data_IF_621381664386
#
_entry.id   IF_621381664386
#
_cell.length_a   1.000
_cell.length_b   1.000
_cell.length_c   1.000
_cell.angle_alpha   90.00
_cell.angle_beta   90.00
_cell.angle_gamma   90.00
#
_symmetry.space_group_name_H-M   'P 1'
#
loop_
_entity.id
_entity.type
_entity.pdbx_description
1 polymer ?
#
# COMPACT_ATOMS: atom_id res chain seq x y z
N UNK A 1 1.46 -23.39 -5.31
CA UNK A 1 2.16 -22.58 -4.85
C UNK A 1 3.61 -22.94 -3.98
N UNK A 2 4.62 -22.55 -4.08
CA UNK A 2 5.53 -22.97 -2.95
C UNK A 2 5.10 -22.12 -1.57
N UNK A 3 5.35 -23.51 -0.69
CA UNK A 3 5.02 -23.17 0.69
C UNK A 3 5.44 -21.71 1.23
N UNK A 4 6.76 -21.72 1.04
CA UNK A 4 7.39 -20.29 1.53
C UNK A 4 6.85 -19.00 0.82
N UNK A 5 6.31 -19.09 -0.68
CA UNK A 5 5.31 -18.40 -0.78
C UNK A 5 4.17 -17.72 -0.69
N UNK A 6 3.40 -19.20 0.04
CA UNK A 6 2.21 -18.77 1.01
C UNK A 6 2.78 -17.76 2.23
N UNK A 7 3.78 -18.32 2.74
CA UNK A 7 4.14 -17.04 4.58
C UNK A 7 4.44 -16.06 3.97
N UNK A 8 5.07 -15.58 2.52
CA UNK A 8 5.32 -14.45 2.48
C UNK A 8 3.95 -13.52 2.04
N UNK A 9 2.93 -14.12 1.58
CA UNK A 9 1.64 -13.96 1.19
C UNK A 9 1.15 -13.58 2.64
N UNK A 10 0.79 -14.38 3.64
CA UNK A 10 0.01 -14.55 4.96
C UNK A 10 0.57 -13.16 5.55
N UNK A 11 1.97 -13.24 5.49
CA UNK A 11 2.85 -11.90 6.32
C UNK A 11 2.72 -10.83 5.58
N UNK A 12 2.85 -10.76 4.37
CA UNK A 12 2.45 -9.43 3.49
C UNK A 12 1.05 -9.04 4.45
N UNK A 13 -0.39 -9.55 3.88
CA UNK A 13 -1.57 -9.33 3.84
C UNK A 13 -1.70 -8.86 5.63
N UNK A 14 -0.94 -9.26 6.44
CA UNK A 14 -0.95 -9.02 7.73
C UNK A 14 -0.52 -7.94 8.19
N UNK A 15 0.60 -7.90 7.78
CA UNK A 15 1.50 -6.52 8.48
C UNK A 15 1.17 -5.27 7.59
N UNK A 16 0.80 -5.11 6.02
CA UNK A 16 0.28 -4.42 5.03
C UNK A 16 -1.11 -3.50 5.98
N UNK A 17 -2.13 -4.69 5.96
CA UNK A 17 -3.53 -4.19 6.67
C UNK A 17 -3.58 -3.80 8.28
N UNK A 18 -2.46 -4.12 8.98
CA UNK A 18 -2.14 -3.66 10.21
C UNK A 18 -1.90 -2.30 9.75
N UNK A 19 -1.49 -1.69 9.41
CA UNK A 19 -0.92 0.20 8.59
C UNK A 19 -2.19 0.92 8.99
N UNK A 20 -3.68 0.14 8.29
CA UNK A 20 -4.60 1.07 8.50
C UNK A 20 -4.68 1.32 9.64
N UNK A 21 -4.96 0.36 11.42
CA UNK A 21 -4.98 0.27 12.12
C UNK A 21 -3.84 1.27 12.68
N UNK A 22 -2.87 0.87 12.51
CA UNK A 22 -1.61 2.08 13.02
C UNK A 22 -2.05 3.55 13.22
N UNK A 23 -2.51 3.63 11.54
CA UNK A 23 -2.47 5.15 11.17
C UNK A 23 -3.96 5.36 12.01
N UNK A 24 -4.67 4.45 12.29
CA UNK A 24 -6.10 5.20 12.70
C UNK A 24 -5.74 5.43 14.05
N UNK A 25 -4.88 4.85 14.88
CA UNK A 25 -4.22 4.94 16.96
C UNK A 25 -3.55 6.67 16.33
N UNK A 26 -2.78 6.40 14.86
CA UNK A 26 -2.00 7.73 15.10
C UNK A 26 -2.28 9.42 14.90
N UNK A 27 -3.41 9.10 13.74
CA UNK A 27 -4.16 10.63 12.84
C UNK A 27 -4.88 11.63 14.11
N UNK A 28 -5.25 11.23 15.18
CA UNK A 28 -5.79 11.82 15.90
C UNK A 28 -5.11 13.02 16.92
N UNK A 29 -3.77 12.51 16.56
CA UNK A 29 -2.59 13.03 17.13
C UNK A 29 -1.72 13.70 16.46
N UNK A 30 -1.85 13.91 15.05
CA UNK A 30 -1.44 14.72 13.53
C UNK A 30 -2.15 14.37 12.52
N UNK A 31 -1.58 15.61 11.66
CA UNK A 31 -1.93 15.39 10.09
C UNK A 31 -1.38 14.40 9.26
N UNK A 32 -2.32 13.72 7.89
CA UNK A 32 -1.63 12.93 7.34
C UNK A 32 -0.36 13.31 6.59
N UNK A 33 0.00 14.33 6.76
CA UNK A 33 1.10 14.64 5.91
C UNK A 33 2.43 14.62 6.67
N UNK A 34 1.95 14.99 8.18
CA UNK A 34 3.49 15.08 9.03
C UNK A 34 3.44 13.57 9.67
N UNK A 35 2.02 12.64 9.63
CA UNK A 35 2.26 11.37 10.04
C UNK A 35 3.36 10.74 9.07
N UNK A 36 2.85 10.73 7.60
CA UNK A 36 3.48 10.56 6.68
C UNK A 36 5.12 10.49 7.01
N UNK A 37 5.26 11.69 7.04
CA UNK A 37 6.32 13.12 6.99
C UNK A 37 7.32 12.10 8.38
N UNK A 38 6.95 12.11 9.38
CA UNK A 38 7.78 11.43 10.67
C UNK A 38 7.84 9.60 10.41
N UNK A 39 7.30 9.11 10.19
CA UNK A 39 7.15 7.57 9.48
C UNK A 39 8.26 7.40 8.71
N UNK A 40 8.25 8.74 7.51
CA UNK A 40 9.66 7.99 6.61
C UNK A 40 11.10 8.60 6.65
N UNK A 41 11.11 9.97 7.68
CA UNK A 41 12.14 10.38 7.88
C UNK A 41 12.12 9.09 9.47
N UNK A 42 11.88 8.73 9.72
CA UNK A 42 12.22 7.84 10.74
C UNK A 42 12.75 6.35 10.04
N UNK A 43 11.98 5.94 8.60
CA UNK A 43 12.64 4.61 7.99
C UNK A 43 14.09 5.30 7.29
N UNK A 44 13.75 6.47 6.88
CA UNK A 44 15.20 7.16 5.89
C UNK A 44 16.08 7.01 7.24
N UNK A 45 16.56 7.77 8.31
CA UNK A 45 17.24 7.18 9.17
C UNK A 45 17.60 6.10 9.47
N UNK A 46 16.52 5.01 9.92
CA UNK A 46 17.10 3.86 10.11
C UNK A 46 17.48 3.08 8.82
N UNK A 47 17.48 3.19 7.71
CA UNK A 47 18.08 2.14 6.44
C UNK A 47 18.91 3.25 6.47
N UNK A 48 19.29 4.62 6.69
CA UNK A 48 20.83 5.21 6.62
C UNK A 48 21.87 4.59 7.29
N UNK A 49 21.38 4.26 8.82
CA UNK A 49 22.04 3.67 9.92
C UNK A 49 22.34 2.46 9.58
N UNK A 50 21.60 1.65 8.93
CA UNK A 50 21.56 0.21 8.85
C UNK A 50 23.21 0.05 7.29
N UNK A 51 22.52 0.68 6.37
CA UNK A 51 23.42 0.92 5.46
C UNK A 51 25.06 1.62 5.46
N UNK A 52 25.21 2.11 6.58
CA UNK A 52 26.41 3.10 7.14
C UNK A 52 27.22 1.57 8.37
N UNK A 53 26.36 1.01 8.65
CA UNK A 53 26.83 -0.01 9.78
C UNK A 53 27.32 -1.29 8.77
N UNK A 54 26.73 -1.79 7.60
CA UNK A 54 27.04 -2.73 6.91
C UNK A 54 27.45 -2.10 6.09
N UNK A 55 28.93 -1.52 5.72
CA UNK A 55 29.35 -0.58 4.65
C UNK A 55 28.94 -0.88 3.57
N UNK A 56 27.32 -0.54 3.18
CA UNK A 56 26.62 -0.71 1.83
C UNK A 56 25.92 0.69 1.66
N UNK A 57 26.33 1.83 2.08
CA UNK A 57 25.85 3.20 1.78
C UNK A 57 26.99 3.70 0.24
N UNK A 58 26.41 3.43 -0.86
CA UNK A 58 27.12 3.41 -1.52
C UNK A 58 26.68 4.47 -2.79
N UNK A 59 26.76 5.29 -3.43
CA UNK A 59 25.93 6.18 -4.73
C UNK A 59 25.82 5.38 -5.52
N UNK A 60 24.40 5.08 -6.04
CA UNK A 60 24.18 4.16 -7.48
C UNK A 60 24.04 5.37 -8.57
N UNK A 61 24.32 5.76 -8.76
CA UNK A 61 24.05 7.32 -10.00
C UNK A 61 22.81 7.42 -9.70
N UNK A 62 22.72 8.68 -10.92
CA UNK A 62 21.80 9.93 -10.80
C UNK A 62 20.44 9.23 -11.28
N UNK A 63 20.78 8.29 -12.27
CA UNK A 63 19.62 7.51 -13.33
C UNK A 63 19.26 6.65 -11.97
N UNK A 64 19.50 6.00 -11.65
CA UNK A 64 18.95 4.49 -10.60
C UNK A 64 18.71 5.36 -9.53
N UNK A 65 19.31 6.23 -8.82
CA UNK A 65 18.62 6.56 -7.62
C UNK A 65 17.14 7.27 -8.18
N UNK A 66 17.30 8.07 -9.17
CA UNK A 66 15.90 8.79 -9.37
C UNK A 66 14.75 8.19 -9.70
N UNK A 67 14.75 6.39 -10.74
CA UNK A 67 14.11 5.43 -10.71
C UNK A 67 13.41 5.19 -8.76
N UNK A 68 14.61 4.82 -8.46
CA UNK A 68 13.76 4.02 -7.49
C UNK A 68 13.05 5.01 -6.15
N UNK A 69 13.62 5.98 -6.75
CA UNK A 69 12.89 7.41 -5.88
C UNK A 69 11.42 8.01 -6.24
N UNK A 70 11.22 7.62 -7.51
CA UNK A 70 10.22 8.10 -8.16
C UNK A 70 9.20 7.05 -7.82
N UNK A 71 9.61 5.31 -8.19
CA UNK A 71 8.64 4.26 -7.86
C UNK A 71 8.30 4.46 -6.10
N UNK A 72 9.17 5.07 -4.98
CA UNK A 72 8.88 4.98 -3.73
C UNK A 72 8.07 6.40 -3.88
N UNK A 73 7.82 7.07 -4.15
CA UNK A 73 7.32 8.71 -3.75
C UNK A 73 5.44 7.99 -4.66
N UNK A 74 5.54 7.24 -5.46
CA UNK A 74 4.24 6.83 -6.21
C UNK A 74 3.90 5.84 -4.65
N UNK A 75 5.07 4.85 -4.80
CA UNK A 75 4.18 3.40 -3.58
C UNK A 75 3.54 3.93 -2.39
N UNK A 76 4.43 4.93 -1.88
CA UNK A 76 4.15 5.03 -0.29
C UNK A 76 3.96 6.61 -0.51
N UNK A 77 4.30 7.63 -1.39
CA UNK A 77 4.33 9.13 -1.24
C UNK A 77 2.73 9.52 -1.54
N UNK A 78 2.41 9.07 -2.76
CA UNK A 78 1.21 9.30 -3.88
C UNK A 78 0.18 8.50 -2.97
N UNK A 79 0.44 6.84 -3.09
CA UNK A 79 -0.45 6.04 -2.70
C UNK A 79 -1.37 6.90 -1.26
N UNK A 80 -0.54 6.41 -0.41
CA UNK A 80 -0.90 7.06 1.22
C UNK A 80 -1.49 8.33 1.13
N UNK A 81 -0.92 9.34 0.46
CA UNK A 81 -1.48 10.91 1.01
C UNK A 81 -2.84 10.90 0.26
N UNK A 82 -3.21 9.94 -1.42
CA UNK A 82 -4.56 10.12 -1.66
C UNK A 82 -5.62 9.41 -0.78
N UNK A 83 -5.10 8.07 0.18
CA UNK A 83 -6.25 7.52 1.21
C UNK A 83 -6.02 8.22 2.30
N UNK A 84 -5.15 8.81 3.01
CA UNK A 84 -5.43 9.99 4.15
C UNK A 84 -6.39 11.41 3.84
N UNK A 85 -5.85 11.79 2.66
CA UNK A 85 -6.56 13.12 2.65
C UNK A 85 -8.30 12.87 1.77
N UNK A 86 -8.29 11.41 1.12
CA UNK A 86 -9.79 11.26 1.10
C UNK A 86 -10.74 11.23 2.28
N UNK A 87 -9.98 10.59 3.37
CA UNK A 87 -10.62 10.29 4.98
C UNK A 87 -10.80 11.64 5.60
N UNK A 88 -9.37 12.48 5.18
CA UNK A 88 -9.63 13.51 6.28
C UNK A 88 -10.56 14.31 5.46
N UNK A 89 -11.00 14.63 4.04
CA UNK A 89 -12.15 15.33 3.42
C UNK A 89 -13.75 14.32 3.95
N UNK A 90 -13.70 13.60 4.76
CA UNK A 90 -15.01 12.88 5.73
C UNK A 90 -15.49 12.08 4.15
N UNK A 91 -14.51 11.32 3.07
CA UNK A 91 -15.08 10.81 2.39
C UNK A 91 -15.41 8.79 3.00
N UNK A 92 -16.61 8.87 3.21
CA UNK A 92 -16.78 7.29 3.74
C UNK A 92 -15.26 6.47 3.22
N UNK A 93 -15.07 5.80 4.35
CA UNK A 93 -14.12 4.47 4.14
C UNK A 93 -14.14 3.27 3.53
N UNK A 94 -15.12 3.40 3.31
CA UNK A 94 -15.90 1.91 2.45
C UNK A 94 -15.70 2.67 1.07
N UNK A 95 -16.08 3.42 0.88
CA UNK A 95 -15.77 4.46 -0.90
C UNK A 95 -14.17 4.44 -1.11
N UNK A 96 -13.57 5.14 -0.27
CA UNK A 96 -12.09 4.65 -0.38
C UNK A 96 -11.46 3.19 -0.64
N UNK A 97 -11.82 2.65 -0.02
CA UNK A 97 -11.73 1.40 -0.13
C UNK A 97 -12.05 0.76 -1.28
N UNK A 98 -13.43 0.81 -1.80
CA UNK A 98 -14.05 0.56 -3.07
C UNK A 98 -13.31 1.39 -4.11
N UNK A 99 -12.88 2.36 -4.31
CA UNK A 99 -11.46 3.08 -5.44
C UNK A 99 -10.45 2.53 -5.35
N UNK A 100 -9.65 2.48 -4.40
CA UNK A 100 -8.49 1.50 -4.05
C UNK A 100 -8.65 0.01 -4.51
N UNK A 101 -9.69 -0.62 -4.01
CA UNK A 101 -10.13 -2.37 -4.91
C UNK A 101 -9.94 -1.90 -6.40
N UNK A 102 -10.32 -0.78 -7.36
CA UNK A 102 -9.45 -0.88 -8.98
C UNK A 102 -8.59 -1.05 -9.53
N UNK A 103 -7.53 -1.43 -8.37
CA UNK A 103 -6.00 -1.34 -8.81
C UNK A 103 -5.72 -2.43 -9.36
N UNK A 104 -5.62 -3.91 -8.70
CA UNK A 104 -5.54 -4.60 -9.43
C UNK A 104 -6.13 -5.00 -10.29
N UNK A 105 -7.57 -4.56 -11.17
CA UNK A 105 -7.97 -4.41 -12.10
C UNK A 105 -7.18 -2.93 -13.54
N UNK A 106 -6.50 -2.33 -12.78
CA UNK A 106 -5.50 -1.36 -13.36
C UNK A 106 -4.42 -1.80 -13.97
N UNK A 107 -3.77 -2.74 -12.67
CA UNK A 107 -2.61 -3.46 -12.90
C UNK A 107 -2.59 -4.58 -13.94
N UNK A 108 -4.00 -5.26 -13.70
CA UNK A 108 -4.00 -6.15 -14.58
C UNK A 108 -4.13 -6.18 -16.21
N UNK A 109 -5.19 -4.57 -16.80
CA UNK A 109 -5.27 -4.05 -17.91
C UNK A 109 -3.52 -3.55 -18.43
N UNK A 110 -2.89 -2.76 -17.76
CA UNK A 110 -1.22 -2.43 -18.43
C UNK A 110 -0.17 -3.54 -17.67
N UNK A 111 -0.19 -4.51 -17.63
CA UNK A 111 0.70 -5.41 -17.03
C UNK A 111 1.17 -5.88 -18.85
N UNK A 112 0.42 -6.23 -19.83
CA UNK A 112 0.71 -6.60 -20.65
C UNK A 112 1.78 -5.75 -21.73
N UNK A 113 1.39 -4.40 -21.44
CA UNK A 113 2.07 -2.98 -22.02
C UNK A 113 3.36 -2.73 -21.33
N UNK A 114 3.39 -2.60 -20.01
CA UNK A 114 4.29 -2.56 -19.26
C UNK A 114 5.17 -3.46 -19.14
N UNK A 115 4.86 -4.66 -18.95
CA UNK A 115 5.86 -5.80 -18.18
C UNK A 115 6.02 -7.18 -19.70
N UNK A 116 5.08 -7.21 -20.27
CA UNK A 116 5.06 -8.25 -21.42
C UNK A 116 4.43 -9.26 -20.95
N UNK A 117 4.00 -9.28 -19.52
CA UNK A 117 3.00 -10.08 -18.74
C UNK A 117 1.62 -10.10 -18.89
N UNK A 118 1.17 -10.46 -20.15
CA UNK A 118 -0.46 -11.20 -20.78
C UNK A 118 -1.32 -11.57 -19.47
N UNK A 119 -2.12 -10.51 -18.81
CA UNK A 119 -3.01 -11.23 -17.54
C UNK A 119 -3.83 -12.25 -18.62
N UNK A 120 -4.00 -13.48 -18.18
CA UNK A 120 -4.55 -14.43 -18.90
C UNK A 120 -6.14 -14.42 -18.38
N UNK A 121 -7.25 -15.25 -18.98
CA UNK A 121 -8.37 -15.48 -18.49
C UNK A 121 -8.88 -15.90 -17.38
N UNK A 122 -8.08 -16.78 -16.69
CA UNK A 122 -8.61 -16.80 -15.41
C UNK A 122 -8.10 -15.63 -14.49
N UNK A 123 -7.25 -15.35 -14.77
CA UNK A 123 -6.61 -14.23 -14.13
C UNK A 123 -7.68 -12.65 -13.77
N UNK A 124 -8.37 -12.39 -15.04
CA UNK A 124 -8.95 -11.54 -15.54
C UNK A 124 -10.43 -12.11 -14.91
N UNK A 125 -10.77 -13.17 -14.76
CA UNK A 125 -12.15 -13.48 -14.15
C UNK A 125 -11.54 -13.63 -12.62
N UNK A 126 -10.38 -14.08 -12.19
CA UNK A 126 -10.49 -13.78 -10.99
C UNK A 126 -9.95 -12.34 -10.55
N UNK A 127 -10.16 -11.38 -11.00
CA UNK A 127 -9.91 -9.97 -10.43
C UNK A 127 -11.35 -9.15 -10.39
N UNK A 128 -12.32 -9.78 -11.63
CA UNK A 128 -13.11 -9.14 -11.41
C UNK A 128 -14.20 -9.66 -10.00
N UNK A 129 -13.92 -10.54 -10.21
CA UNK A 129 -14.70 -11.56 -8.91
C UNK A 129 -13.76 -11.13 -8.02
N UNK A 130 -12.72 -10.76 -7.71
CA UNK A 130 -12.11 -9.92 -6.23
C UNK A 130 -12.79 -9.12 -5.96
N UNK A 131 -12.94 -8.37 -7.21
CA UNK A 131 -13.45 -7.01 -7.08
C UNK A 131 -15.53 -6.74 -6.64
N UNK A 132 -16.01 -7.38 -7.24
CA UNK A 132 -17.08 -8.01 -6.96
C UNK A 132 -17.51 -8.30 -5.33
N UNK A 133 -16.30 -9.26 -4.51
CA UNK A 133 -16.29 -9.25 -3.46
C UNK A 133 -16.14 -8.12 -2.54
N UNK A 134 -15.30 -7.80 -2.93
CA UNK A 134 -14.62 -6.11 -2.38
C UNK A 134 -16.73 -5.42 -2.61
N UNK A 135 -16.89 -5.53 -3.47
CA UNK A 135 -18.20 -4.46 -3.71
C UNK A 135 -18.78 -4.40 -2.62
N UNK A 136 -19.47 -5.99 -2.57
CA UNK A 136 -20.21 -6.85 -1.72
C UNK A 136 -20.04 -6.40 -0.04
N UNK A 137 -18.88 -6.72 0.20
CA UNK A 137 -17.83 -6.27 1.69
C UNK A 137 -18.48 -4.93 1.84
N UNK A 138 -18.05 -3.79 1.03
CA UNK A 138 -18.74 -2.39 1.21
C UNK A 138 -19.86 -1.52 0.93
N UNK A 139 -20.54 -2.31 0.41
CA UNK A 139 -21.63 -1.79 -0.17
C UNK A 139 -22.19 -1.33 1.11
N UNK A 140 -23.01 -2.11 1.84
CA UNK A 140 -23.72 -1.97 3.14
C UNK A 140 -23.14 -0.99 4.04
N UNK A 141 -21.42 -0.60 3.80
CA UNK A 141 -21.10 0.33 4.85
C UNK A 141 -20.66 1.28 4.71
N UNK A 142 -21.35 1.87 3.63
CA UNK A 142 -21.05 3.21 2.30
C UNK A 142 -22.28 4.14 3.41
N UNK A 143 -21.72 4.62 4.05
CA UNK A 143 -23.14 6.54 3.73
C UNK A 143 -23.10 7.34 3.17
N UNK A 144 -24.09 7.12 2.24
CA UNK A 144 -24.29 8.13 1.06
C UNK A 144 -24.76 9.55 1.99
N UNK A 145 -24.88 9.94 3.36
CA UNK A 145 -25.67 11.11 3.83
C UNK A 145 -23.98 11.56 4.30
N UNK A 146 -22.77 11.44 3.65
CA UNK A 146 -21.58 12.19 3.56
C UNK A 146 -21.44 13.29 2.88
N UNK A 147 -21.33 14.53 3.61
CA UNK A 147 -21.35 15.94 3.25
C UNK A 147 -19.84 15.93 2.16
N UNK A 148 -19.74 14.81 1.24
CA UNK A 148 -18.15 15.54 0.88
C UNK A 148 -18.10 16.31 -0.41
N UNK A 149 -17.33 16.72 -0.96
CA UNK A 149 -17.40 17.11 -2.21
C UNK A 149 -17.48 16.21 -3.17
N UNK A 150 -17.58 16.37 -4.44
CA UNK A 150 -17.54 15.42 -5.46
C UNK A 150 -15.46 15.44 -5.79
N UNK A 151 -15.12 16.69 -5.20
CA UNK A 151 -13.63 16.25 -5.90
C UNK A 151 -12.62 15.36 -5.14
N UNK A 152 -13.86 15.08 -2.96
CA UNK A 152 -12.84 14.21 -2.37
C UNK A 152 -13.32 12.94 -3.02
N UNK A 153 -14.39 12.35 -3.81
CA UNK A 153 -14.76 10.48 -4.37
C UNK A 153 -13.34 10.53 -5.15
N UNK A 154 -12.79 11.61 -5.96
CA UNK A 154 -11.82 11.72 -6.83
C UNK A 154 -10.13 11.41 -6.08
N UNK A 155 -10.19 12.05 -5.19
CA UNK A 155 -8.70 11.64 -4.52
C UNK A 155 -8.08 10.10 -4.25
N UNK A 156 -9.28 9.49 -4.13
CA UNK A 156 -9.09 8.16 -4.09
C UNK A 156 -8.03 7.41 -5.54
N UNK A 157 -8.59 7.73 -6.49
CA UNK A 157 -7.78 7.10 -7.82
C UNK A 157 -6.33 7.57 -8.35
N UNK A 158 -5.89 9.05 -7.38
CA UNK A 158 -4.58 9.02 -7.42
C UNK A 158 -3.55 7.79 -6.37
N UNK A 159 -4.22 7.29 -5.70
CA UNK A 159 -3.54 6.31 -4.69
C UNK A 159 -3.51 5.11 -6.33
N UNK A 160 -4.58 4.97 -6.46
CA UNK A 160 -4.48 3.78 -7.78
C UNK A 160 -3.52 3.91 -9.10
N UNK A 161 -3.63 4.88 -9.45
CA UNK A 161 -2.89 5.66 -10.32
C UNK A 161 -1.36 5.15 -10.04
N UNK A 162 -1.05 5.87 -8.51
CA UNK A 162 0.05 6.14 -7.98
C UNK A 162 0.78 4.43 -7.76
N UNK A 163 0.38 3.44 -6.97
CA UNK A 163 0.91 2.64 -7.02
C UNK A 163 0.49 1.29 -8.12
N UNK A 164 0.18 1.43 -8.92
CA UNK A 164 -0.24 0.77 -10.28
C UNK A 164 1.12 1.05 -10.67
N UNK A 165 1.41 1.90 -11.26
CA UNK A 165 2.71 2.52 -11.86
C UNK A 165 3.94 1.98 -11.25
N UNK A 166 3.95 2.58 -9.90
CA UNK A 166 5.39 2.20 -9.48
C UNK A 166 5.43 0.45 -9.13
N UNK A 167 4.28 -0.15 -8.93
CA UNK A 167 4.48 -1.77 -8.74
C UNK A 167 4.71 -2.13 -10.60
N UNK A 168 3.83 -1.55 -11.13
CA UNK A 168 4.39 -1.93 -13.08
C UNK A 168 5.85 -1.42 -13.53
N UNK A 169 6.40 -0.26 -12.63
CA UNK A 169 7.79 -0.58 -12.90
C UNK A 169 8.50 -1.10 -12.05
N UNK A 170 8.60 -1.52 -11.26
CA UNK A 170 9.05 -2.09 -10.14
C UNK A 170 9.52 -3.60 -10.55
N UNK A 171 7.99 -4.13 -11.53
CA UNK A 171 8.30 -5.70 -12.15
C UNK A 171 9.11 -5.34 -13.34
N UNK A 172 9.26 -4.61 -14.48
CA UNK A 172 9.57 -4.56 -15.38
C UNK A 172 11.24 -4.43 -15.01
N UNK A 173 11.50 -3.60 -14.02
CA UNK A 173 12.94 -3.78 -13.69
C UNK A 173 13.68 -5.01 -13.13
N UNK A 174 12.59 -5.49 -12.30
CA UNK A 174 12.69 -7.07 -12.00
C UNK A 174 12.79 -7.99 -12.86
N UNK A 175 12.05 -8.19 -14.17
CA UNK A 175 11.85 -8.56 -15.09
C UNK A 175 13.05 -9.07 -16.06
N UNK A 176 13.57 -7.50 -16.60
CA UNK A 176 14.50 -7.28 -17.26
C UNK A 176 16.04 -7.34 -16.72
N UNK A 177 16.00 -7.71 -15.44
CA UNK A 177 17.30 -7.64 -15.22
C UNK A 177 18.02 -6.69 -15.39
N UNK A 178 17.39 -5.46 -15.09
CA UNK A 178 17.97 -4.05 -15.92
C UNK A 178 19.14 -3.88 -14.46
N UNK A 179 20.02 -3.21 -14.84
CA UNK A 179 21.29 -2.14 -14.42
C UNK A 179 20.50 -1.42 -13.09
N UNK A 180 19.56 -1.07 -13.44
CA UNK A 180 18.92 -0.14 -12.31
C UNK A 180 18.33 -0.88 -11.01
N UNK A 181 18.72 -2.42 -11.23
CA UNK A 181 17.71 -3.01 -10.05
C UNK A 181 18.83 -2.91 -8.80
N UNK A 182 18.38 -2.27 -7.82
CA UNK A 182 19.00 -2.47 -6.16
C UNK A 182 19.22 -3.48 -5.40
N UNK A 183 19.70 -3.88 -4.29
CA UNK A 183 19.38 -4.66 -3.12
C UNK A 183 18.37 -3.88 -2.57
N UNK A 184 17.31 -5.14 -1.84
CA UNK A 184 16.13 -4.44 -1.36
C UNK A 184 16.43 -3.34 -0.35
N UNK A 185 17.91 -3.22 0.35
CA UNK A 185 18.07 -1.99 1.40
C UNK A 185 18.26 -1.12 0.96
N UNK A 186 18.80 -0.93 0.13
CA UNK A 186 18.80 0.62 -1.12
C UNK A 186 17.43 1.09 -1.72
N UNK A 187 16.72 0.18 -1.69
CA UNK A 187 15.51 0.18 -2.55
C UNK A 187 14.91 0.62 -1.34
N UNK A 188 14.35 0.74 -0.29
CA UNK A 188 14.25 0.90 0.76
C UNK A 188 14.52 2.50 1.05
N UNK A 189 15.79 2.29 1.10
CA UNK A 189 16.27 3.83 1.09
C UNK A 189 15.79 4.62 0.59
N UNK A 190 16.05 4.39 -0.67
CA UNK A 190 15.65 5.47 -1.91
C UNK A 190 14.38 5.50 -1.75
N UNK A 191 13.32 4.83 -1.60
CA UNK A 191 11.70 5.00 -1.62
C UNK A 191 11.49 5.68 -0.22
N UNK A 192 12.32 5.49 1.06
CA UNK A 192 11.65 6.54 2.11
C UNK A 192 11.72 7.54 2.06
N UNK A 193 13.23 7.99 1.55
CA UNK A 193 14.50 9.61 1.42
C UNK A 193 12.81 9.65 0.35
N UNK A 194 12.23 9.58 -0.81
CA UNK A 194 11.89 10.70 -1.81
C UNK A 194 10.54 10.95 -1.20
N UNK A 195 9.79 9.97 -0.66
CA UNK A 195 8.58 9.93 0.06
C UNK A 195 8.95 11.04 1.58
N UNK A 196 9.57 10.72 2.13
CA UNK A 196 10.27 12.08 3.08
C UNK A 196 10.21 13.21 2.77
N UNK A 197 10.81 13.29 1.44
CA UNK A 197 11.46 14.73 1.16
C UNK A 197 10.51 15.24 0.35
N UNK A 198 9.14 14.41 -0.40
CA UNK A 198 8.06 14.80 -1.04
C UNK A 198 7.10 15.45 -0.26
N UNK A 199 7.17 14.96 1.33
CA UNK A 199 5.96 15.17 2.29
C UNK A 199 6.41 16.38 3.14
N UNK A 200 7.54 16.75 3.47
CA UNK A 200 8.37 17.53 3.93
C UNK A 200 7.57 18.77 3.86
N UNK A 201 7.60 19.23 2.54
CA UNK A 201 7.03 20.66 2.35
C UNK A 201 5.32 20.56 2.59
N UNK A 202 4.69 19.90 2.59
CA UNK A 202 3.15 19.61 2.66
C UNK A 202 3.04 19.63 4.29
N UNK A 203 3.98 18.90 4.81
CA UNK A 203 3.80 18.68 6.53
C UNK A 203 3.93 19.67 7.04
N UNK A 204 5.17 20.75 6.37
CA UNK A 204 5.68 22.21 7.11
C UNK A 204 4.13 23.13 7.05
N UNK A 205 4.07 23.28 5.59
CA UNK A 205 3.03 24.20 5.14
C UNK A 205 1.67 24.39 5.24
N UNK A 206 1.40 23.11 5.89
CA UNK A 206 -0.26 23.05 5.59
C UNK A 206 -0.28 22.34 7.14
N UNK A 207 0.63 21.84 7.70
CA UNK A 207 0.00 21.36 9.27
C UNK A 207 0.96 21.50 10.80
N UNK A 208 2.26 22.44 10.00
CA UNK A 208 2.85 23.00 10.70
C UNK A 208 3.76 22.00 11.78
N UNK A 209 3.90 20.57 11.40
CA UNK A 209 4.43 19.93 11.90
C UNK A 209 3.51 19.51 13.21
N UNK A 210 2.17 20.15 13.55
CA UNK A 210 1.85 19.68 14.81
C UNK A 210 1.71 18.03 15.05
N UNK A 211 1.93 18.14 16.54
CA UNK A 211 2.25 16.48 16.62
C UNK A 211 1.86 16.45 18.28
N UNK A 212 1.36 15.87 18.94
CA UNK A 212 0.99 15.55 20.06
C UNK A 212 1.54 14.32 20.35
N UNK A 213 3.11 14.15 21.08
CA UNK A 213 4.10 12.92 21.33
C UNK A 213 3.99 12.05 22.71
N UNK A 214 2.39 11.89 22.65
CA UNK A 214 1.59 11.12 23.72
C UNK A 214 2.37 9.29 23.30
N UNK A 215 2.30 8.98 24.19
CA UNK A 215 2.51 7.13 24.42
C UNK A 215 2.01 6.48 23.26
N UNK A 216 0.66 6.46 23.00
CA UNK A 216 -0.24 6.00 21.83
C UNK A 216 0.53 6.78 20.41
N UNK A 217 0.60 7.58 20.40
CA UNK A 217 1.00 7.31 19.12
C UNK A 217 2.43 7.38 18.83
N UNK A 218 3.28 7.76 19.71
CA UNK A 218 5.01 6.46 19.53
C UNK A 218 4.60 5.59 19.62
N UNK A 219 3.96 4.31 19.87
CA UNK A 219 3.73 2.98 20.00
C UNK A 219 3.18 2.85 18.36
N UNK A 220 1.86 3.57 17.98
CA UNK A 220 1.76 3.46 16.85
C UNK A 220 2.28 4.22 15.86
N UNK A 221 3.67 4.60 15.75
CA UNK A 221 4.57 5.12 15.16
C UNK A 221 5.60 4.20 14.67
N UNK A 222 6.23 3.48 15.95
CA UNK A 222 7.00 2.06 15.93
C UNK A 222 6.45 1.22 15.26
N UNK A 223 5.13 1.03 15.45
CA UNK A 223 4.58 -0.30 14.42
C UNK A 223 4.62 0.08 13.43
N UNK A 224 4.14 0.94 12.92
CA UNK A 224 4.01 1.95 11.22
C UNK A 224 5.69 2.00 10.46
N UNK A 225 6.51 2.01 11.68
CA UNK A 225 7.88 2.34 10.54
C UNK A 225 8.49 0.53 10.83
N UNK A 226 8.34 -0.30 11.73
CA UNK A 226 9.03 -1.32 12.07
C UNK A 226 8.29 -2.86 11.45
N UNK A 227 7.29 -2.48 11.61
CA UNK A 227 6.08 -3.83 11.05
C UNK A 227 5.35 -3.54 9.75
N UNK A 228 4.80 -2.14 9.40
CA UNK A 228 4.55 -1.69 7.81
C UNK A 228 5.35 -1.28 7.27
N UNK A 229 6.03 -0.26 7.72
CA UNK A 229 6.94 0.54 6.73
C UNK A 229 8.43 -0.33 5.75
N UNK A 230 9.10 -0.81 7.11
CA UNK A 230 9.85 -2.05 6.70
C UNK A 230 9.50 -3.96 6.35
N UNK A 231 8.78 -3.97 7.10
CA UNK A 231 8.59 -5.47 7.25
C UNK A 231 7.46 -6.18 6.20
N UNK A 232 6.23 -5.22 5.98
CA UNK A 232 5.37 -5.32 4.97
C UNK A 232 5.91 -5.32 3.42
N UNK A 233 6.68 -3.95 3.50
CA UNK A 233 7.04 -3.44 2.19
C UNK A 233 8.48 -4.49 1.60
N UNK A 234 9.30 -5.09 2.37
CA UNK A 234 10.39 -5.84 2.41
C UNK A 234 9.52 -7.25 1.83
N UNK A 235 8.14 -7.76 2.16
CA UNK A 235 7.46 -8.62 1.98
C UNK A 235 7.04 -8.65 0.57
N UNK A 236 6.08 -7.42 0.32
CA UNK A 236 5.45 -6.51 -0.79
C UNK A 236 6.80 -6.63 -1.93
N UNK A 237 7.98 -6.42 -1.79
CA UNK A 237 8.99 -6.29 -2.93
C UNK A 237 9.46 -7.77 -3.11
N UNK A 238 9.52 -8.28 -2.00
CA UNK A 238 10.15 -10.15 -2.21
C UNK A 238 9.27 -10.83 -3.35
N UNK A 239 7.48 -10.47 -2.91
CA UNK A 239 6.86 -10.98 -3.67
C UNK A 239 6.68 -10.74 -5.20
N UNK A 240 6.76 -9.34 -5.22
CA UNK A 240 6.98 -9.04 -6.81
C UNK A 240 8.24 -9.41 -7.88
N UNK A 241 9.68 -10.26 -7.20
CA UNK A 241 10.93 -10.67 -7.41
C UNK A 241 10.07 -12.33 -7.87
N UNK A 242 9.08 -12.36 -7.69
CA UNK A 242 8.53 -14.24 -7.72
C UNK A 242 6.94 -14.05 -8.30
N UNK A 243 6.52 -13.38 -8.40
CA UNK A 243 4.98 -13.00 -8.82
C UNK A 243 4.92 -12.03 -9.90
N UNK A 244 4.05 -12.42 -10.80
CA UNK A 244 3.43 -11.30 -11.32
C UNK A 244 2.98 -9.94 -11.03
N UNK A 245 2.95 -8.66 -11.91
CA UNK A 245 2.28 -7.54 -10.97
C UNK A 245 1.15 -7.97 -11.10
N UNK A 246 0.21 -8.99 -11.73
CA UNK A 246 -1.20 -8.99 -11.21
C UNK A 246 -1.44 -9.61 -10.50
N UNK A 247 -0.98 -10.77 -9.89
CA UNK A 247 -0.86 -11.87 -9.09
C UNK A 247 -0.32 -11.16 -7.78
N UNK A 248 0.70 -9.90 -7.52
CA UNK A 248 0.58 -9.66 -6.66
C UNK A 248 -0.32 -8.55 -6.25
N UNK A 249 -0.85 -7.33 -7.47
CA UNK A 249 -1.98 -6.53 -6.85
C UNK A 249 -3.09 -7.15 -6.65
N UNK A 250 -3.37 -8.55 -7.09
CA UNK A 250 -5.05 -9.21 -6.67
C UNK A 250 -5.21 -9.55 -4.77
N UNK A 251 -4.09 -9.44 -4.66
CA UNK A 251 -3.49 -9.14 -3.12
C UNK A 251 -3.89 -8.47 -2.19
N UNK A 252 -3.94 -7.12 -2.90
CA UNK A 252 -4.65 -6.13 -2.19
C UNK A 252 -6.06 -5.93 -1.93
N UNK A 253 -6.79 -6.93 -2.91
CA UNK A 253 -8.36 -7.53 -2.60
C UNK A 253 -8.40 -7.86 -1.18
N UNK A 254 -7.77 -8.18 -0.32
CA UNK A 254 -7.34 -9.29 1.12
C UNK A 254 -8.01 -7.79 2.01
N UNK A 255 -7.24 -6.71 1.01
CA UNK A 255 -7.29 -5.43 1.94
C UNK A 255 -8.34 -5.50 3.40
N UNK A 256 -9.70 -4.40 2.71
CA UNK A 256 -10.91 -4.59 3.52
C UNK A 256 -11.11 -5.61 4.27
N UNK A 257 -11.44 -6.70 4.03
CA UNK A 257 -11.84 -7.88 4.62
C UNK A 257 -10.57 -8.43 5.92
N UNK A 258 -9.59 -8.37 5.68
CA UNK A 258 -8.54 -8.08 6.37
C UNK A 258 -8.22 -7.40 7.67
N UNK A 259 -8.68 -5.76 7.46
CA UNK A 259 -8.92 -4.69 7.75
C UNK A 259 -10.15 -4.62 8.69
N UNK A 260 -10.66 -5.00 8.72
CA UNK A 260 -12.58 -5.07 9.14
C UNK A 260 -12.07 -6.39 10.26
N UNK A 261 -11.56 -7.71 10.16
CA UNK A 261 -11.11 -8.27 10.61
C UNK A 261 -10.15 -7.76 12.24
N UNK A 262 -9.02 -6.84 11.91
CA UNK A 262 -8.85 -6.19 12.78
C UNK A 262 -8.88 -5.19 13.10
N UNK A 263 -10.11 -4.37 12.96
CA UNK A 263 -10.74 -3.28 13.19
C UNK A 263 -11.93 -3.73 14.32
N UNK A 264 -12.06 -5.10 13.80
CA UNK A 264 -13.07 -6.20 15.39
C UNK A 264 -12.30 -6.21 16.24
N UNK A 265 -11.10 -6.60 15.68
CA UNK A 265 -10.29 -7.22 17.26
C UNK A 265 -9.70 -6.34 18.06
N UNK A 266 -9.36 -4.90 17.06
CA UNK A 266 -9.16 -3.40 18.05
C UNK A 266 -10.11 -2.48 18.36
N UNK A 267 -11.16 -2.46 17.89
CA UNK A 267 -12.16 -1.53 18.59
C UNK A 267 -13.60 -1.88 18.46
N UNK A 268 -13.70 -3.29 18.61
CA UNK A 268 -14.98 -3.56 18.99
C UNK A 268 -16.13 -3.72 17.45
N UNK A 269 -15.70 -3.87 16.37
CA UNK A 269 -16.19 -3.27 14.85
C UNK A 269 -17.37 -4.43 14.78
N UNK A 270 -18.54 -4.10 14.31
CA UNK A 270 -19.62 -5.31 13.97
C UNK A 270 -19.11 -6.20 12.24
N UNK A 271 -19.20 -7.65 12.99
CA UNK A 271 -19.01 -8.10 11.56
C UNK A 271 -20.28 -8.72 11.01
N UNK A 272 -20.47 -8.68 10.24
CA UNK A 272 -22.09 -8.63 9.11
C UNK A 272 -21.88 -10.04 8.20
N UNK A 273 -22.60 -10.60 8.13
CA UNK A 273 -22.74 -11.16 7.32
C UNK A 273 -22.15 -11.36 5.90
N UNK A 274 -22.49 -9.83 5.43
CA UNK A 274 -22.08 -9.47 3.73
C UNK A 274 -20.67 -9.83 3.78
N UNK A 275 -20.08 -9.11 5.19
CA UNK A 275 -18.60 -9.45 5.36
C UNK A 275 -18.00 -10.92 4.79
N UNK A 276 -18.14 -12.02 5.69
CA UNK A 276 -17.91 -13.31 5.07
C UNK A 276 -18.58 -13.64 4.09
N UNK A 277 -19.35 -13.36 3.40
CA UNK A 277 -20.03 -13.36 1.91
C UNK A 277 -18.83 -12.85 0.64
N UNK A 278 -18.33 -11.64 0.89
CA UNK A 278 -17.75 -11.04 0.15
C UNK A 278 -15.77 -11.71 0.40
N UNK A 279 -15.53 -12.11 1.93
CA UNK A 279 -14.38 -12.01 1.93
C UNK A 279 -14.06 -13.58 1.49
N UNK A 280 -14.93 -14.62 1.35
CA UNK A 280 -15.28 -15.86 0.42
C UNK A 280 -15.01 -15.52 -0.74
N UNK A 281 -15.60 -14.73 -1.48
CA UNK A 281 -15.59 -14.14 -3.06
C UNK A 281 -14.42 -13.86 -3.46
N UNK A 282 -13.56 -12.89 -2.68
CA UNK A 282 -12.01 -12.37 -2.76
C UNK A 282 -11.42 -13.30 -2.51
N UNK A 283 -11.51 -14.30 -1.62
CA UNK A 283 -10.61 -15.75 -1.61
C UNK A 283 -10.80 -16.18 -3.16
N UNK A 284 -11.44 -16.75 -3.46
CA UNK A 284 -11.79 -17.41 -4.62
C UNK A 284 -11.16 -16.58 -5.57
N UNK A 285 -11.64 -15.65 -5.92
CA UNK A 285 -10.93 -14.19 -7.07
C UNK A 285 -9.30 -14.32 -6.93
N UNK A 286 -8.94 -14.42 -6.09
CA UNK A 286 -6.88 -14.41 -5.82
C UNK A 286 -7.27 -15.89 -6.32
N UNK A 287 -7.29 -16.73 -5.51
CA UNK A 287 -7.00 -18.17 -5.66
C UNK A 287 -6.84 -18.41 -7.46
N UNK A 288 -8.07 -17.76 -8.61
CA UNK A 288 -7.75 -18.12 -9.39
C UNK A 288 -7.04 -17.06 -10.18
N UNK A 289 -7.26 -15.62 -9.92
CA UNK A 289 -5.37 -15.06 -10.05
C UNK A 289 -4.06 -15.68 -10.11
N UNK A 290 -3.76 -16.59 -9.08
CA UNK A 290 -2.36 -17.20 -9.36
C UNK A 290 -2.63 -18.51 -10.33
N UNK A 291 -3.71 -18.62 -10.85
CA UNK A 291 -3.33 -20.12 -11.78
C UNK A 291 -2.85 -19.22 -12.92
N UNK A 292 -1.28 -19.69 -13.78
CA UNK A 292 -0.68 -19.87 -14.99
C UNK A 292 -1.42 -20.31 -15.83
#
# INVERSE_FOLDING_TARGET
MKKRTILLIIGFVLLWNSGFIGAEYGLPYTGPFTLIFWRYLAVTVLMVLYLVIRKRFKWVGFRVASLNMLIGFLAHGVWLTCVLLALENKVPSGIVALVVALQPLATGALSGYVTKEETNKYQWFGLVLGFIGVVITVAFRIDLNSTSSIFGYLIPLGSVIGITIATLIQRKVEINKEKEKLPLDQTLFYHSLATMLALALPAIFFENLATEWVPEFTYAMIWLVLAVSLGAYILMWRLIERLDATSVASLFYLGPPVTMFMAWLAFGDKINITDVVGVAIVFFGILLTQKK
#
